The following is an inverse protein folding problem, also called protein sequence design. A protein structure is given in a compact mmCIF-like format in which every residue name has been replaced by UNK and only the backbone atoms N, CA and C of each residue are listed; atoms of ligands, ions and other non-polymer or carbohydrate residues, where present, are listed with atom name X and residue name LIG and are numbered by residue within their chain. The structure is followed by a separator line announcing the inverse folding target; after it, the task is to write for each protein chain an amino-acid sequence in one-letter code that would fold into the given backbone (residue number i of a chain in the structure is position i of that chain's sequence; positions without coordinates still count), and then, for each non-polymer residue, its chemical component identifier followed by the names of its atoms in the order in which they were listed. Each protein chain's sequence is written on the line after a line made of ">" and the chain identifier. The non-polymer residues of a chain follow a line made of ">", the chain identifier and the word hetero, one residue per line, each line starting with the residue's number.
data_IF_413755935369
#
_entry.id   IF_413755935369
#
_cell.length_a   1.000
_cell.length_b   1.000
_cell.length_c   1.000
_cell.angle_alpha   90.00
_cell.angle_beta   90.00
_cell.angle_gamma   90.00
#
_symmetry.space_group_name_H-M   'P 1'
#
loop_
_entity.id
_entity.type
_entity.pdbx_description
1 polymer ?
#
# COMPACT_ATOMS: atom_id res chain seq x y z
N UNK A 1 16.91 -9.97 3.48
CA UNK A 1 16.08 -9.87 2.12
C UNK A 1 15.98 -8.85 1.64
N UNK A 2 16.61 -7.58 1.40
CA UNK A 2 16.23 -6.30 1.20
C UNK A 2 14.53 -6.11 0.37
N UNK A 3 13.84 -5.23 0.85
CA UNK A 3 12.45 -4.86 -0.26
C UNK A 3 13.28 -4.52 -1.14
N UNK A 4 12.64 -4.10 -2.37
CA UNK A 4 13.04 -3.03 -3.48
C UNK A 4 12.81 -1.30 -3.15
N UNK A 5 13.48 -0.50 -3.96
CA UNK A 5 13.81 0.72 -4.00
C UNK A 5 12.06 1.59 -4.29
N UNK A 6 11.91 2.71 -3.92
CA UNK A 6 9.84 2.88 -4.03
C UNK A 6 9.57 2.93 -5.76
N UNK A 7 10.86 3.48 -6.63
CA UNK A 7 10.68 3.43 -7.96
C UNK A 7 10.96 1.44 -8.89
N UNK A 8 11.37 0.91 -8.05
CA UNK A 8 11.42 -0.58 -8.39
C UNK A 8 10.50 -1.49 -8.24
N UNK A 9 9.38 -1.31 -6.87
CA UNK A 9 8.66 -1.71 -6.91
C UNK A 9 7.48 -1.38 -7.54
N UNK A 10 7.15 0.03 -7.78
CA UNK A 10 6.47 0.85 -8.68
C UNK A 10 6.28 0.28 -10.24
N UNK A 11 7.64 -0.33 -10.34
CA UNK A 11 7.73 -0.46 -11.73
C UNK A 11 7.25 -2.52 -11.51
N UNK A 12 7.51 -3.06 -10.59
CA UNK A 12 6.86 -4.11 -10.34
C UNK A 12 5.02 -4.14 -10.17
N UNK A 13 4.98 -3.64 -9.66
CA UNK A 13 3.59 -2.76 -9.90
C UNK A 13 2.96 -2.83 -11.31
N UNK A 14 3.53 -2.06 -11.90
CA UNK A 14 3.17 -1.62 -13.36
C UNK A 14 2.89 -2.94 -13.95
N UNK A 15 4.02 -3.85 -14.13
CA UNK A 15 4.15 -4.63 -14.48
C UNK A 15 3.46 -6.17 -14.38
N UNK A 16 3.18 -6.07 -13.04
CA UNK A 16 2.06 -7.18 -12.38
C UNK A 16 0.60 -7.00 -12.10
N UNK A 17 0.17 -5.63 -12.02
CA UNK A 17 -1.23 -5.39 -11.77
C UNK A 17 -1.67 -4.81 -13.06
N UNK A 18 -2.93 -5.46 -13.78
CA UNK A 18 -3.14 -4.95 -14.76
C UNK A 18 -4.30 -3.77 -14.76
N UNK A 19 -4.05 -2.59 -15.33
CA UNK A 19 -5.16 -1.54 -15.04
C UNK A 19 -4.46 -0.65 -14.22
N UNK A 20 -3.72 -0.60 -13.65
CA UNK A 20 -3.01 0.02 -12.47
C UNK A 20 -2.64 1.24 -13.20
N UNK A 21 -2.68 2.61 -12.96
CA UNK A 21 -1.75 3.49 -13.27
C UNK A 21 -0.53 4.02 -12.80
N UNK A 22 0.25 4.99 -13.42
CA UNK A 22 1.82 4.62 -13.00
C UNK A 22 1.57 5.76 -11.39
N UNK A 23 1.01 6.90 -11.47
CA UNK A 23 0.97 7.55 -10.14
C UNK A 23 0.14 6.46 -9.37
N UNK A 24 -0.70 6.19 -9.44
CA UNK A 24 -1.17 4.94 -8.21
C UNK A 24 -0.20 3.75 -8.03
N UNK A 25 0.48 3.66 -9.10
CA UNK A 25 1.82 2.32 -8.57
C UNK A 25 2.92 3.33 -7.87
N UNK A 26 3.37 4.26 -8.31
CA UNK A 26 4.39 4.73 -7.25
C UNK A 26 3.63 5.45 -5.95
N UNK A 27 2.28 5.63 -5.80
CA UNK A 27 1.76 5.97 -4.57
C UNK A 27 1.78 4.80 -3.40
N UNK A 28 1.11 4.05 -4.53
CA UNK A 28 1.22 2.47 -3.21
C UNK A 28 3.00 2.01 -3.17
N UNK A 29 3.73 1.82 -3.94
CA UNK A 29 4.84 1.99 -3.29
C UNK A 29 5.40 2.89 -2.31
N UNK A 30 5.16 4.22 -2.32
CA UNK A 30 5.52 4.76 -1.48
C UNK A 30 5.16 4.65 -0.03
N UNK A 31 3.56 4.02 0.17
CA UNK A 31 2.69 4.02 0.91
C UNK A 31 3.31 2.80 1.81
N UNK A 32 3.53 1.69 0.97
CA UNK A 32 3.86 0.12 1.42
C UNK A 32 5.50 0.43 2.25
N UNK A 33 5.95 1.33 1.81
CA UNK A 33 7.47 2.13 2.39
C UNK A 33 7.46 2.47 3.39
N UNK A 34 6.45 3.03 3.52
CA UNK A 34 6.38 4.31 4.70
C UNK A 34 5.74 3.10 5.79
N UNK A 35 4.44 2.89 5.39
CA UNK A 35 3.70 1.23 6.33
C UNK A 35 5.08 0.33 7.23
N UNK A 36 6.10 -0.01 6.03
CA UNK A 36 7.03 -0.93 6.56
C UNK A 36 8.18 -0.69 7.84
N UNK A 37 7.86 0.92 7.93
CA UNK A 37 8.41 1.53 8.60
C UNK A 37 7.95 1.77 10.19
N UNK A 38 7.04 1.41 10.32
CA UNK A 38 5.79 1.34 11.28
C UNK A 38 6.32 0.21 12.15
N UNK A 39 6.06 0.10 13.24
CA UNK A 39 6.36 -1.14 14.36
C UNK A 39 5.04 -2.12 14.14
N UNK A 40 5.55 -3.32 13.47
CA UNK A 40 5.36 -4.30 12.12
C UNK A 40 5.51 -5.52 13.12
N UNK A 41 4.81 -6.45 13.20
CA UNK A 41 5.60 -7.97 13.54
C UNK A 41 5.63 -8.77 12.67
N UNK A 42 4.83 -7.91 11.71
CA UNK A 42 5.14 -8.72 9.72
C UNK A 42 5.50 -8.04 9.08
N UNK A 43 5.92 -7.77 9.09
CA UNK A 43 6.60 -6.12 7.87
C UNK A 43 6.04 -6.97 6.59
N UNK A 44 5.18 -6.26 5.89
CA UNK A 44 4.81 -6.83 4.11
C UNK A 44 5.64 -6.61 3.02
N UNK A 45 5.77 -8.35 2.23
CA UNK A 45 6.48 -8.41 1.24
C UNK A 45 5.97 -7.29 -0.51
N UNK A 46 6.31 -8.04 -1.16
CA UNK A 46 5.65 -7.13 -2.80
C UNK A 46 4.66 -8.39 -2.96
N UNK A 47 4.34 -9.33 -2.53
CA UNK A 47 3.37 -10.19 -2.69
C UNK A 47 2.57 -9.62 -1.85
N UNK A 48 2.26 -8.69 -0.61
CA UNK A 48 1.08 -8.18 0.03
C UNK A 48 1.27 -6.97 -0.70
N UNK A 49 2.13 -6.56 -1.33
CA UNK A 49 1.96 -5.25 -2.33
C UNK A 49 1.09 -5.15 -3.24
N UNK A 50 1.44 -6.19 -3.82
CA UNK A 50 0.63 -6.74 -5.47
C UNK A 50 -1.23 -6.69 -5.38
N UNK A 51 -1.23 -8.45 -4.03
CA UNK A 51 -2.06 -7.64 -3.77
C UNK A 51 -3.49 -6.60 -3.55
N UNK A 52 -2.85 -6.00 -2.79
CA UNK A 52 -2.79 -4.50 -2.27
C UNK A 52 -3.21 -3.40 -3.65
N UNK A 53 -2.51 -3.35 -4.44
CA UNK A 53 -2.26 -2.76 -5.47
C UNK A 53 -3.22 -3.04 -6.31
N UNK A 54 -3.65 -4.65 -6.49
CA UNK A 54 -4.35 -5.20 -7.22
C UNK A 54 -6.29 -5.09 -6.77
N UNK A 55 -6.28 -4.53 -5.33
CA UNK A 55 -7.48 -4.65 -4.99
C UNK A 55 -7.97 -3.04 -5.20
N UNK A 56 -6.75 -2.24 -4.92
CA UNK A 56 -6.96 -0.64 -4.79
C UNK A 56 -7.68 -0.28 -6.31
N UNK A 57 -7.02 -1.03 -7.58
CA UNK A 57 -7.25 -1.18 -8.76
C UNK A 57 -8.46 -1.38 -8.98
N UNK A 58 -9.10 -2.71 -8.22
CA UNK A 58 -10.01 -3.06 -8.84
C UNK A 58 -11.44 -2.69 -8.43
N UNK A 59 -11.29 -1.71 -7.48
CA UNK A 59 -12.45 -0.72 -6.78
C UNK A 59 -12.14 0.33 -8.35
N UNK A 60 -11.52 0.43 -8.57
CA UNK A 60 -11.27 1.97 -9.69
C UNK A 60 -10.57 2.79 -9.00
N UNK A 61 -9.62 2.97 -8.32
CA UNK A 61 -9.40 4.12 -7.14
C UNK A 61 -7.98 4.45 -8.67
N UNK A 62 -7.66 5.61 -7.86
CA UNK A 62 -6.93 5.84 -8.88
C UNK A 62 -5.71 7.00 -7.39
N UNK A 63 -5.94 7.73 -6.83
CA UNK A 63 -5.25 8.31 -6.06
C UNK A 63 -5.96 8.38 -4.13
N UNK A 64 -4.57 7.66 -3.67
CA UNK A 64 -4.83 6.71 -2.52
C UNK A 64 -5.58 8.22 -1.25
N UNK A 65 -5.61 8.98 -1.39
CA UNK A 65 -5.94 10.57 -0.83
C UNK A 65 -7.67 10.97 -1.22
N UNK A 66 -7.81 10.19 -1.80
CA UNK A 66 -9.28 10.30 -2.72
C UNK A 66 -9.82 9.62 -1.73
N UNK A 67 -9.92 8.57 -1.66
CA UNK A 67 -10.66 7.13 -0.21
C UNK A 67 -9.74 7.02 0.71
N UNK A 68 -9.25 7.30 1.52
CA UNK A 68 -8.81 6.97 2.53
C UNK A 68 -9.27 5.90 3.54
N UNK A 69 -10.66 5.98 3.43
CA UNK A 69 -11.49 4.69 3.88
C UNK A 69 -11.40 3.24 2.98
N UNK A 70 -11.37 3.43 1.90
CA UNK A 70 -10.87 2.52 1.38
C UNK A 70 -9.76 1.77 1.44
N UNK A 71 -8.59 2.65 1.49
CA UNK A 71 -7.56 2.01 1.90
C UNK A 71 -7.16 1.64 2.86
N UNK A 72 -7.74 2.22 4.20
CA UNK A 72 -8.10 1.24 4.99
C UNK A 72 -8.40 0.08 5.25
N UNK A 73 -9.84 -0.10 4.71
CA UNK A 73 -10.34 -1.43 4.76
C UNK A 73 -9.93 -2.35 3.99
N UNK A 74 -9.24 -2.03 2.77
CA UNK A 74 -7.89 -2.73 2.20
C UNK A 74 -6.55 -3.25 2.81
N UNK A 75 -6.53 -2.79 4.05
CA UNK A 75 -5.48 -2.84 4.62
C UNK A 75 -5.31 -4.34 5.16
N UNK A 76 -6.26 -5.22 5.09
CA UNK A 76 -6.10 -6.66 5.32
C UNK A 76 -5.59 -7.44 3.88
N UNK A 77 -5.34 -6.88 2.85
CA UNK A 77 -4.86 -7.52 1.36
C UNK A 77 -2.95 -7.34 1.98
N UNK A 78 -2.52 -6.07 2.48
CA UNK A 78 -1.80 -6.07 2.81
C UNK A 78 -0.77 -6.50 4.14
N UNK A 79 -1.51 -6.04 5.39
CA UNK A 79 -0.86 -6.50 6.63
C UNK A 79 -1.89 -7.75 6.86
N UNK A 80 -1.59 -8.87 7.33
CA UNK A 80 -2.43 -10.69 7.25
C UNK A 80 -2.72 -10.78 8.40
N UNK A 81 -1.54 -9.79 9.95
CA UNK A 81 -2.07 -9.82 11.44
C UNK A 81 -3.42 -9.20 11.53
N UNK A 82 -3.92 -10.00 12.57
CA UNK A 82 -4.99 -8.64 13.37
C UNK A 82 -4.08 -7.66 14.28
N UNK A 83 -3.56 -8.11 14.92
CA UNK A 83 -2.51 -6.91 16.04
C UNK A 83 -1.81 -5.71 14.78
N UNK A 84 -1.25 -6.10 13.42
CA UNK A 84 -0.72 -5.11 12.70
C UNK A 84 -1.92 -4.17 11.87
N UNK A 85 -3.02 -4.59 11.94
CA UNK A 85 -3.66 -3.98 11.87
C UNK A 85 -4.61 -2.81 12.83
N UNK A 86 -4.80 -3.96 13.55
CA UNK A 86 -5.15 -2.81 14.53
C UNK A 86 -3.82 -1.84 15.29
N UNK A 87 -2.66 -1.86 15.19
CA UNK A 87 -1.40 -0.89 15.49
C UNK A 87 -1.74 0.55 14.03
N UNK A 88 -1.82 -0.17 13.13
CA UNK A 88 -2.59 1.29 12.18
C UNK A 88 -3.70 1.54 12.13
N UNK A 89 -4.26 2.75 13.31
CA UNK A 89 -5.69 2.94 13.16
C UNK A 89 -5.49 4.12 12.02
N UNK A 90 -6.77 4.61 11.53
CA UNK A 90 -7.16 5.58 10.53
C UNK A 90 -6.37 6.89 10.73
N UNK A 91 -6.05 7.06 12.28
CA UNK A 91 -5.31 8.76 11.91
C UNK A 91 -3.79 8.17 11.31
N UNK A 92 -3.16 6.90 11.71
CA UNK A 92 -1.89 6.34 11.34
C UNK A 92 -1.68 6.15 9.56
N UNK A 93 -3.05 5.99 9.43
CA UNK A 93 -3.04 5.72 7.47
C UNK A 93 -3.16 7.22 7.02
N UNK A 94 -4.39 7.79 7.69
CA UNK A 94 -4.21 9.04 7.18
C UNK A 94 -3.41 10.23 7.22
N UNK A 95 -1.91 9.94 8.20
CA UNK A 95 -0.99 10.97 8.40
C UNK A 95 0.02 9.77 6.91
N UNK A 96 -0.09 8.94 6.75
CA UNK A 96 0.59 8.24 5.98
C UNK A 96 0.01 8.44 4.16
N UNK A 97 -1.06 8.43 4.49
CA UNK A 97 -1.74 9.33 3.16
C UNK A 97 -0.98 10.42 2.29
N UNK A 98 -0.81 11.44 3.51
CA UNK A 98 -0.66 12.97 3.43
C UNK A 98 1.01 12.72 2.59
N UNK A 99 1.74 11.82 3.40
CA UNK A 99 3.27 11.84 2.84
C UNK A 99 3.38 11.29 1.41
N UNK A 100 2.58 10.39 0.93
CA UNK A 100 2.63 9.83 -0.23
C UNK A 100 2.89 10.89 -1.69
N UNK A 101 2.54 12.02 -1.74
CA UNK A 101 2.09 13.49 -2.89
C UNK A 101 3.12 13.30 -3.30
#
# INVERSE_FOLDING_TARGET
>A
MDFPEVDREAAILKARVPGIDAALALQVARFVRDVRREDLRKVPGVAESLDFAAALTGIGLKDLRHDPESVYDLLITLLKTHEDRCALPREVVSRLLEQVA
#
